data_IF_625130245202
#
_entry.id   IF_625130245202
#
_cell.length_a   1.000
_cell.length_b   1.000
_cell.length_c   1.000
_cell.angle_alpha   90.00
_cell.angle_beta   90.00
_cell.angle_gamma   90.00
#
_symmetry.space_group_name_H-M   'P 1'
#
loop_
_entity.id
_entity.type
_entity.pdbx_description
1 polymer ?
#
# COMPACT_ATOMS: atom_id res chain seq x y z
N UNK A 1 48.72 -18.49 8.24
CA UNK A 1 49.15 -19.00 7.03
C UNK A 1 48.38 -19.56 6.52
N UNK A 2 48.27 -19.04 4.85
CA UNK A 2 47.10 -19.78 4.25
C UNK A 2 47.32 -20.70 3.89
N UNK A 3 46.43 -21.67 3.59
CA UNK A 3 46.44 -23.31 3.24
C UNK A 3 46.49 -23.43 1.56
N UNK A 4 47.20 -23.90 1.22
CA UNK A 4 47.59 -24.42 -0.04
C UNK A 4 46.22 -24.88 -1.04
N UNK A 5 45.83 -24.72 -2.18
CA UNK A 5 44.93 -25.80 -2.72
C UNK A 5 46.06 -27.00 -3.01
N UNK A 6 45.08 -27.79 -2.79
CA UNK A 6 45.39 -29.52 -2.51
C UNK A 6 45.71 -29.75 -1.36
N UNK A 7 45.95 -28.91 -0.36
CA UNK A 7 46.33 -29.33 0.92
C UNK A 7 45.53 -30.66 1.81
N UNK A 8 46.30 -31.48 2.27
CA UNK A 8 44.99 -32.03 2.93
C UNK A 8 44.85 -31.49 4.53
N UNK A 9 43.26 -31.66 4.98
CA UNK A 9 43.43 -31.17 6.73
C UNK A 9 43.49 -32.02 7.22
N UNK A 10 43.67 -32.04 8.64
CA UNK A 10 43.46 -32.95 10.08
C UNK A 10 42.08 -33.45 9.86
N UNK A 11 42.01 -35.10 10.32
CA UNK A 11 40.70 -35.24 10.80
C UNK A 11 39.66 -34.54 11.96
N UNK A 12 38.70 -34.58 11.77
CA UNK A 12 37.68 -33.97 12.54
C UNK A 12 38.18 -34.25 14.02
N UNK A 13 38.98 -35.73 13.93
CA UNK A 13 39.12 -35.79 15.51
C UNK A 13 40.27 -35.57 16.04
N UNK A 14 41.72 -35.55 14.72
CA UNK A 14 42.46 -34.89 15.33
C UNK A 14 42.24 -33.37 15.42
N UNK A 15 41.44 -32.24 15.41
CA UNK A 15 41.75 -31.11 14.77
C UNK A 15 40.58 -30.79 16.00
N UNK A 16 39.44 -31.43 16.95
CA UNK A 16 39.21 -31.40 17.65
C UNK A 16 40.25 -31.75 19.24
N UNK A 17 40.88 -32.44 18.93
CA UNK A 17 41.97 -32.82 20.22
C UNK A 17 42.94 -31.58 20.08
N UNK A 18 43.16 -30.96 19.11
CA UNK A 18 44.53 -29.82 19.37
C UNK A 18 43.81 -28.96 19.48
N UNK A 19 42.04 -28.17 19.28
CA UNK A 19 41.54 -27.14 19.77
C UNK A 19 40.96 -27.06 21.02
N UNK A 20 41.01 -28.12 21.25
CA UNK A 20 40.14 -28.49 22.57
C UNK A 20 38.76 -28.61 22.73
N UNK A 21 37.73 -28.86 21.83
CA UNK A 21 36.34 -28.67 21.10
C UNK A 21 35.97 -30.54 21.22
N UNK A 22 34.55 -30.36 21.21
CA UNK A 22 34.23 -31.40 20.72
C UNK A 22 34.21 -31.69 19.27
N UNK A 23 34.29 -33.27 19.22
CA UNK A 23 34.12 -34.03 17.67
C UNK A 23 32.97 -33.46 17.10
N UNK A 24 31.89 -33.14 17.24
CA UNK A 24 30.53 -32.63 16.78
C UNK A 24 30.92 -31.35 16.07
N UNK A 25 31.51 -30.14 16.70
CA UNK A 25 32.30 -28.87 16.82
C UNK A 25 32.71 -28.86 15.72
N UNK A 26 34.07 -29.51 15.59
CA UNK A 26 34.67 -29.60 13.86
C UNK A 26 34.39 -30.41 13.08
N UNK A 27 33.01 -31.17 13.24
CA UNK A 27 32.69 -32.25 11.99
C UNK A 27 31.17 -30.94 11.85
N UNK A 28 30.81 -30.41 12.40
CA UNK A 28 29.83 -29.29 11.89
C UNK A 28 30.52 -28.24 10.80
N UNK A 29 31.73 -27.82 11.56
CA UNK A 29 32.81 -26.77 11.22
C UNK A 29 33.09 -27.19 9.34
N UNK A 30 33.71 -28.70 9.34
CA UNK A 30 33.80 -29.00 8.02
C UNK A 30 32.80 -29.05 6.99
N UNK A 31 31.41 -29.98 7.41
CA UNK A 31 30.11 -30.27 6.80
C UNK A 31 30.01 -28.17 5.79
N UNK A 32 29.96 -27.43 7.21
CA UNK A 32 29.99 -26.05 6.22
C UNK A 32 31.32 -25.76 5.60
N UNK A 33 32.41 -26.23 5.24
CA UNK A 33 33.35 -25.64 4.74
C UNK A 33 32.69 -26.54 3.12
N UNK A 34 32.48 -27.44 3.46
CA UNK A 34 32.31 -28.76 2.26
C UNK A 34 31.24 -28.09 1.65
N UNK A 35 30.12 -27.79 1.87
CA UNK A 35 28.50 -26.85 1.57
C UNK A 35 28.97 -25.77 1.14
N UNK A 36 30.18 -24.57 1.00
CA UNK A 36 30.44 -23.94 0.94
C UNK A 36 31.62 -23.76 -0.38
N UNK A 37 31.99 -24.96 -0.52
CA UNK A 37 33.07 -25.60 -1.50
C UNK A 37 34.22 -24.80 -1.19
N UNK A 38 34.56 -25.20 -0.04
CA UNK A 38 36.02 -24.94 0.35
C UNK A 38 37.00 -25.29 0.43
N UNK A 39 36.51 -27.47 0.79
CA UNK A 39 37.11 -27.81 1.02
C UNK A 39 36.28 -29.60 0.03
N UNK A 40 37.21 -30.47 -0.08
CA UNK A 40 36.57 -31.47 -0.68
C UNK A 40 36.73 -32.46 -0.19
N UNK A 41 35.84 -33.59 0.25
CA UNK A 41 35.94 -34.74 1.13
C UNK A 41 36.07 -35.84 0.08
N UNK A 42 37.52 -36.65 -0.47
CA UNK A 42 37.55 -38.05 -1.43
C UNK A 42 37.57 -38.93 -0.43
N UNK A 43 37.08 -40.16 -0.40
CA UNK A 43 36.85 -41.44 0.33
C UNK A 43 37.75 -42.03 0.19
N UNK A 44 38.37 -42.18 2.24
CA UNK A 44 39.08 -42.75 2.22
C UNK A 44 40.44 -41.81 2.19
N UNK A 45 40.35 -40.91 2.20
CA UNK A 45 41.61 -39.78 1.89
C UNK A 45 41.69 -38.61 2.55
N UNK A 46 40.45 -38.57 3.21
CA UNK A 46 40.20 -37.43 3.78
C UNK A 46 39.46 -36.34 3.32
N UNK A 47 39.50 -34.95 3.79
CA UNK A 47 39.01 -33.15 3.58
C UNK A 47 40.63 -32.76 2.82
N UNK A 48 40.28 -32.31 1.82
CA UNK A 48 41.26 -31.63 1.29
C UNK A 48 40.78 -30.25 0.63
N UNK A 49 41.50 -29.09 0.51
CA UNK A 49 41.10 -27.71 0.24
C UNK A 49 40.97 -27.44 -1.14
N UNK A 50 39.74 -26.70 -1.45
CA UNK A 50 39.80 -26.93 -2.92
C UNK A 50 40.76 -25.88 -3.57
N UNK A 51 40.80 -25.98 -5.17
CA UNK A 51 41.39 -24.76 -5.95
C UNK A 51 39.90 -23.97 -6.37
N UNK A 52 40.05 -22.71 -5.68
CA UNK A 52 39.21 -21.55 -5.54
C UNK A 52 39.87 -20.66 -7.03
N UNK A 53 39.84 -21.14 -8.17
CA UNK A 53 39.85 -19.49 -8.84
C UNK A 53 39.53 -18.55 -7.88
N UNK A 54 40.96 -17.61 -8.19
CA UNK A 54 40.85 -16.58 -7.54
C UNK A 54 39.23 -15.95 -6.88
N UNK A 55 39.19 -15.81 -5.68
CA UNK A 55 37.98 -15.44 -5.19
C UNK A 55 38.31 -13.96 -5.60
N UNK A 56 37.31 -13.22 -6.75
CA UNK A 56 37.12 -12.14 -6.47
C UNK A 56 37.55 -11.41 -5.42
N UNK A 57 38.65 -10.89 -5.08
CA UNK A 57 38.95 -9.76 -4.54
C UNK A 57 37.58 -8.78 -4.43
N UNK A 58 36.40 -9.00 -3.77
CA UNK A 58 35.34 -7.62 -3.78
C UNK A 58 36.50 -6.20 -3.15
N UNK A 59 37.76 -6.07 -3.97
CA UNK A 59 38.22 -4.59 -2.83
C UNK A 59 37.47 -3.88 -2.81
N UNK A 60 36.58 -3.88 -1.59
CA UNK A 60 35.61 -2.88 -0.89
C UNK A 60 36.69 -1.77 -1.76
N UNK A 61 36.33 -1.12 -2.72
CA UNK A 61 36.90 0.35 -3.07
C UNK A 61 35.87 1.48 -2.22
N UNK A 62 36.23 1.74 -1.38
CA UNK A 62 35.75 2.33 0.44
C UNK A 62 34.85 3.05 -0.32
N UNK A 63 33.33 2.63 -0.37
CA UNK A 63 32.63 3.80 -0.24
C UNK A 63 33.23 5.28 -1.26
N UNK A 64 33.06 5.84 -2.72
CA UNK A 64 33.28 6.68 -2.49
C UNK A 64 33.41 7.89 -1.93
N UNK A 65 33.66 8.57 -1.10
CA UNK A 65 33.78 9.75 -0.51
C UNK A 65 32.55 10.73 -1.34
N UNK A 66 31.04 10.03 -0.68
CA UNK A 66 30.50 10.74 -1.30
C UNK A 66 30.78 12.48 -1.07
N UNK A 67 30.99 13.00 -2.14
CA UNK A 67 30.67 14.46 -2.19
C UNK A 67 29.66 14.92 -1.88
N UNK A 68 29.37 14.98 -0.34
CA UNK A 68 27.97 15.44 0.01
C UNK A 68 27.08 16.25 -1.41
N UNK A 69 26.43 15.27 -1.90
CA UNK A 69 25.09 15.79 -2.44
C UNK A 69 24.71 16.16 -1.59
N UNK A 70 24.55 17.55 -1.26
CA UNK A 70 23.50 18.33 -0.55
C UNK A 70 22.10 17.60 -0.83
N UNK A 71 21.93 16.77 0.17
CA UNK A 71 20.68 16.25 0.42
C UNK A 71 19.63 17.56 -0.16
N UNK A 72 18.87 17.50 -0.81
CA UNK A 72 18.16 18.79 -0.77
C UNK A 72 17.46 18.66 0.31
N UNK A 73 18.14 19.02 1.34
CA UNK A 73 17.12 19.62 2.46
C UNK A 73 15.69 19.96 2.43
N UNK A 74 14.67 19.20 2.87
CA UNK A 74 14.08 19.44 2.44
C UNK A 74 13.47 20.35 3.39
N UNK A 75 13.73 21.76 2.47
CA UNK A 75 13.65 23.15 2.73
C UNK A 75 12.09 22.99 4.06
N UNK A 76 12.42 22.73 4.92
CA UNK A 76 11.46 23.10 5.95
C UNK A 76 11.01 24.78 6.06
N UNK A 77 10.87 25.22 4.73
CA UNK A 77 10.15 26.05 5.08
C UNK A 77 9.16 26.03 6.28
N UNK A 78 9.86 27.20 7.35
CA UNK A 78 9.72 27.40 8.70
C UNK A 78 8.27 28.45 8.49
N UNK A 79 7.17 28.07 7.75
CA UNK A 79 5.64 28.89 7.85
C UNK A 79 5.05 29.14 8.88
N UNK A 80 5.05 30.33 8.90
CA UNK A 80 4.01 30.86 10.55
C UNK A 80 2.66 29.58 10.46
N UNK A 81 2.37 29.92 9.22
CA UNK A 81 1.04 28.74 9.03
C UNK A 81 1.31 27.95 7.46
N UNK A 82 1.21 26.73 7.97
CA UNK A 82 1.16 25.63 7.07
C UNK A 82 -0.22 25.08 6.30
N UNK A 83 -0.48 25.33 5.10
CA UNK A 83 -2.01 24.78 4.72
C UNK A 83 -1.12 23.61 3.73
N UNK A 84 -0.64 22.85 4.14
CA UNK A 84 0.03 21.40 3.34
C UNK A 84 -1.68 20.49 3.72
N UNK A 85 -1.69 20.16 2.83
CA UNK A 85 -2.65 18.72 2.93
C UNK A 85 -2.09 17.45 3.60
N UNK A 86 -0.88 17.70 4.06
CA UNK A 86 -0.28 16.43 4.55
C UNK A 86 -0.06 16.48 6.00
N UNK A 87 -0.86 18.36 6.40
CA UNK A 87 -0.28 18.02 8.05
C UNK A 87 -1.79 17.50 8.37
N UNK A 88 -1.60 16.69 9.18
CA UNK A 88 -2.98 16.15 10.99
C UNK A 88 -2.12 16.53 11.84
N UNK A 89 -3.04 16.41 12.93
CA UNK A 89 -2.78 16.76 14.73
C UNK A 89 -2.01 15.16 14.96
N UNK A 90 -1.21 15.02 14.91
CA UNK A 90 -0.08 13.86 15.37
C UNK A 90 -0.70 13.58 16.83
N UNK A 91 -0.35 15.08 17.69
CA UNK A 91 -0.65 15.19 19.26
C UNK A 91 -1.67 14.42 19.12
N UNK A 92 -3.18 14.47 18.74
CA UNK A 92 -4.13 13.87 18.67
C UNK A 92 -4.28 12.40 18.61
N UNK A 93 -3.08 11.55 18.45
CA UNK A 93 -2.92 10.44 17.84
C UNK A 93 -3.50 9.23 19.51
N UNK A 94 -3.98 7.94 19.07
CA UNK A 94 -4.77 7.31 20.29
C UNK A 94 -3.64 6.69 20.46
N UNK A 95 -2.66 6.91 21.04
CA UNK A 95 -1.58 5.62 21.00
C UNK A 95 -1.20 4.70 22.24
N UNK A 96 -2.57 5.32 23.15
CA UNK A 96 -3.15 4.04 24.00
C UNK A 96 -3.75 3.18 23.85
N UNK A 97 -4.48 3.58 22.68
CA UNK A 97 -5.62 2.47 22.20
C UNK A 97 -4.76 1.30 21.47
N UNK A 98 -3.80 2.61 20.53
CA UNK A 98 -3.24 1.72 19.40
C UNK A 98 -1.79 0.54 20.12
N UNK A 99 -1.38 0.99 20.98
CA UNK A 99 -0.38 0.21 22.37
C UNK A 99 -1.33 -0.98 22.45
N UNK A 100 -2.30 -0.81 23.58
CA UNK A 100 -3.20 -1.77 23.66
C UNK A 100 -3.45 -2.82 22.66
N UNK A 101 -3.50 -2.27 21.41
CA UNK A 101 -3.93 -3.63 20.37
C UNK A 101 -2.55 -3.85 19.74
N UNK A 102 -1.64 -3.20 19.69
CA UNK A 102 -0.82 -3.91 19.36
C UNK A 102 0.32 -4.83 20.22
N UNK A 103 -0.16 -4.76 21.21
CA UNK A 103 0.02 -5.34 22.72
C UNK A 103 -0.86 -7.51 22.57
N UNK A 104 -1.79 -6.58 22.22
CA UNK A 104 -2.80 -7.70 22.43
C UNK A 104 -2.96 -8.60 20.27
N UNK A 105 -2.34 -8.35 19.55
CA UNK A 105 -1.71 -8.73 18.46
C UNK A 105 -0.71 -9.59 18.83
N UNK A 106 0.35 -8.78 19.24
CA UNK A 106 1.70 -9.82 18.78
C UNK A 106 1.63 -10.45 20.81
N UNK A 107 0.98 -11.59 20.90
CA UNK A 107 1.14 -12.23 21.56
C UNK A 107 1.66 -13.96 21.03
N UNK A 108 2.44 -14.40 21.83
CA UNK A 108 2.99 -15.67 21.58
C UNK A 108 2.61 -17.29 20.69
N UNK A 109 1.25 -17.02 21.26
CA UNK A 109 0.57 -17.85 20.80
C UNK A 109 -0.04 -17.75 19.23
N UNK A 110 -0.12 -16.15 18.53
CA UNK A 110 -0.26 -15.92 17.24
C UNK A 110 0.44 -15.97 16.11
N UNK A 111 1.18 -17.24 15.70
CA UNK A 111 2.27 -17.46 15.14
C UNK A 111 1.64 -16.86 13.52
N UNK A 112 -0.01 -17.46 13.64
CA UNK A 112 -0.51 -17.18 12.25
C UNK A 112 -0.41 -15.33 11.65
N UNK A 113 0.20 -14.33 12.42
CA UNK A 113 0.03 -13.38 11.94
C UNK A 113 1.11 -12.92 11.26
N UNK A 114 2.14 -13.58 10.87
CA UNK A 114 3.63 -13.58 10.40
C UNK A 114 3.51 -14.60 9.12
N UNK A 115 2.77 -15.80 9.16
CA UNK A 115 2.17 -16.26 7.99
C UNK A 115 2.00 -14.86 6.51
N UNK A 116 2.12 -15.35 5.34
CA UNK A 116 1.60 -15.22 4.15
C UNK A 116 0.18 -14.81 3.88
N UNK A 117 -0.24 -13.58 4.39
CA UNK A 117 -1.51 -13.46 4.16
C UNK A 117 -2.84 -13.12 2.63
N UNK A 118 -4.05 -12.85 3.15
CA UNK A 118 -4.97 -12.97 1.55
C UNK A 118 -4.30 -11.57 0.68
N UNK A 119 -3.98 -12.40 -0.28
CA UNK A 119 -3.49 -10.78 -1.23
C UNK A 119 -4.74 -9.81 -0.93
N UNK A 120 -5.68 -9.65 -1.29
CA UNK A 120 -6.89 -8.80 -1.12
C UNK A 120 -6.66 -8.25 0.43
N UNK A 121 -5.96 -8.21 0.64
CA UNK A 121 -6.11 -7.95 2.64
C UNK A 121 -6.78 -8.91 3.59
N UNK A 122 -6.39 -9.01 4.76
CA UNK A 122 -7.56 -9.67 5.81
C UNK A 122 -9.03 -9.97 5.54
N UNK A 123 -9.77 -11.15 5.77
CA UNK A 123 -11.18 -10.92 5.51
C UNK A 123 -11.71 -10.41 6.40
N UNK A 124 -11.20 -10.28 7.99
CA UNK A 124 -11.87 -9.91 9.10
C UNK A 124 -11.91 -8.01 8.51
N UNK A 125 -10.49 -7.17 8.40
CA UNK A 125 -10.61 -5.99 7.86
C UNK A 125 -11.58 -5.69 6.48
N UNK A 126 -11.76 -6.68 5.92
CA UNK A 126 -12.64 -6.01 4.43
C UNK A 126 -13.99 -6.49 4.74
N UNK A 127 -14.44 -7.28 5.52
CA UNK A 127 -15.84 -6.76 6.56
C UNK A 127 -15.90 -5.76 7.39
N UNK A 128 -14.84 -5.77 8.47
CA UNK A 128 -15.38 -4.05 8.78
C UNK A 128 -15.20 -3.26 8.10
N UNK A 129 -14.37 -2.54 7.44
CA UNK A 129 -14.66 -2.03 6.45
C UNK A 129 -15.80 -1.52 5.25
N UNK A 130 -16.43 -3.26 4.87
CA UNK A 130 -17.77 -3.16 4.14
C UNK A 130 -18.97 -2.59 4.98
N UNK A 131 -18.98 -2.87 6.62
CA UNK A 131 -19.68 -2.48 7.43
C UNK A 131 -20.06 -1.14 7.73
N UNK A 132 -18.44 -0.71 7.99
CA UNK A 132 -18.06 1.08 7.91
C UNK A 132 -18.77 1.56 6.43
N UNK A 133 -18.54 1.18 5.68
CA UNK A 133 -19.06 2.05 4.18
C UNK A 133 -20.31 2.03 3.94
N UNK A 134 -21.19 0.93 4.37
CA UNK A 134 -22.41 1.16 4.15
C UNK A 134 -22.87 1.95 5.50
N UNK A 135 -22.53 1.50 6.32
CA UNK A 135 -23.17 2.47 7.45
C UNK A 135 -23.34 4.50 7.77
N UNK A 136 -21.66 4.40 7.37
CA UNK A 136 -21.49 6.28 7.19
C UNK A 136 -21.65 7.00 5.78
N UNK A 137 -21.34 5.84 4.60
CA UNK A 137 -21.00 6.21 3.22
C UNK A 137 -22.64 5.76 2.24
N UNK A 138 -23.33 4.59 2.85
CA UNK A 138 -24.27 4.45 1.92
C UNK A 138 -23.53 3.06 0.72
N UNK A 139 -22.30 2.47 0.74
CA UNK A 139 -21.66 2.40 -0.22
C UNK A 139 -22.45 0.89 -0.34
N UNK A 140 -22.76 -0.16 -1.43
CA UNK A 140 -23.18 -1.24 -1.38
C UNK A 140 -21.40 -1.64 -1.80
N UNK A 141 -21.09 -3.01 -0.94
CA UNK A 141 -20.39 -3.83 -1.55
C UNK A 141 -20.23 -5.12 -0.77
N UNK A 142 -19.43 -5.86 -1.00
CA UNK A 142 -19.15 -7.14 -0.46
C UNK A 142 -17.78 -7.33 -0.02
N UNK A 143 -17.79 -8.01 1.16
CA UNK A 143 -16.02 -7.98 1.32
C UNK A 143 -15.06 -8.80 0.14
N UNK A 144 -15.37 -9.35 -0.76
CA UNK A 144 -14.67 -10.07 -2.07
C UNK A 144 -14.59 -8.79 -2.89
N UNK A 145 -15.26 -7.69 -2.82
CA UNK A 145 -15.07 -6.40 -4.03
C UNK A 145 -13.83 -5.50 -3.05
N UNK A 146 -13.51 -6.38 -2.14
CA UNK A 146 -12.45 -4.84 -1.45
C UNK A 146 -11.07 -5.56 -1.59
N UNK A 147 -9.99 -4.44 -1.62
CA UNK A 147 -8.85 -4.77 -1.96
C UNK A 147 -8.04 -3.67 -1.03
N UNK A 148 -7.15 -4.40 -0.09
CA UNK A 148 -6.59 -3.62 0.83
C UNK A 148 -5.17 -3.37 0.62
N UNK A 149 -4.62 -1.94 0.12
CA UNK A 149 -2.94 -1.50 -0.36
C UNK A 149 -2.63 -0.60 0.75
N UNK A 150 -1.32 -0.70 0.62
CA UNK A 150 -0.34 0.03 0.99
C UNK A 150 -0.91 1.99 0.43
N UNK A 151 -2.22 2.52 0.50
CA UNK A 151 -2.15 3.78 0.25
C UNK A 151 -2.64 4.07 -0.89
N UNK A 152 -3.11 5.14 -1.26
CA UNK A 152 -4.07 5.59 -2.48
C UNK A 152 -2.72 5.03 -4.07
N UNK A 153 -1.88 5.84 -3.64
CA UNK A 153 -1.14 5.43 -5.05
C UNK A 153 -0.37 4.23 -5.18
N UNK A 154 -0.40 3.26 -4.39
CA UNK A 154 -0.36 1.76 -5.01
C UNK A 154 -1.68 1.05 -5.59
N UNK A 155 -3.17 1.41 -5.07
CA UNK A 155 -3.81 0.66 -5.37
C UNK A 155 -4.27 1.62 -6.37
N UNK A 156 -3.92 2.93 -7.13
CA UNK A 156 -3.72 3.45 -8.73
C UNK A 156 -3.08 2.79 -9.09
N UNK A 157 -1.62 2.27 -8.84
CA UNK A 157 -0.89 1.90 -9.93
C UNK A 157 -1.34 0.42 -9.53
N UNK A 158 -2.48 -0.10 -9.12
CA UNK A 158 -2.47 -1.33 -9.12
C UNK A 158 -3.92 -1.43 -10.27
N UNK A 159 -4.56 -0.44 -9.90
CA UNK A 159 -6.10 -0.51 -11.10
C UNK A 159 -5.31 0.09 -12.67
N UNK A 160 -4.07 0.45 -12.40
CA UNK A 160 -3.67 1.00 -14.00
C UNK A 160 -3.26 -0.39 -14.67
N UNK A 161 -2.75 -1.38 -14.07
CA UNK A 161 -2.95 -2.68 -14.38
C UNK A 161 -3.67 -3.10 -14.97
N UNK A 162 -5.24 -3.38 -13.86
CA UNK A 162 -6.12 -4.16 -14.33
C UNK A 162 -6.86 -3.35 -15.55
N UNK A 163 -6.80 -1.87 -15.80
CA UNK A 163 -7.46 -1.67 -17.24
C UNK A 163 -6.81 -1.30 -18.27
N UNK A 164 -5.72 -1.34 -17.91
CA UNK A 164 -4.43 -1.60 -19.32
C UNK A 164 -3.89 -0.02 -19.46
N UNK A 165 -2.80 0.11 -19.59
CA UNK A 165 -2.16 1.72 -19.80
C UNK A 165 -2.48 1.93 -20.80
N UNK A 166 -3.00 1.89 -22.02
CA UNK A 166 -3.94 2.54 -23.59
C UNK A 166 -5.28 3.12 -22.94
N UNK A 167 -5.38 2.95 -21.50
CA UNK A 167 -6.46 3.79 -20.94
C UNK A 167 -6.59 5.19 -20.74
N UNK A 168 -7.55 5.93 -21.47
CA UNK A 168 -7.50 7.53 -21.80
C UNK A 168 -8.26 8.10 -19.77
N UNK A 169 -7.41 8.66 -19.02
CA UNK A 169 -7.89 8.87 -17.90
C UNK A 169 -8.00 10.54 -17.70
N UNK A 170 -9.59 10.75 -17.92
CA UNK A 170 -10.15 12.28 -17.79
C UNK A 170 -9.81 12.37 -15.94
N UNK A 171 -9.35 13.64 -15.94
CA UNK A 171 -9.13 14.21 -14.25
C UNK A 171 -9.69 15.57 -14.57
N UNK A 172 -10.08 15.64 -13.13
CA UNK A 172 -10.54 17.20 -12.95
C UNK A 172 -9.83 17.81 -13.05
N UNK A 173 -9.78 19.32 -13.55
CA UNK A 173 -8.75 20.41 -13.46
C UNK A 173 -9.47 21.73 -12.92
N UNK A 174 -8.60 22.20 -11.36
CA UNK A 174 -7.91 21.22 -10.96
C UNK A 174 -7.82 20.29 -10.34
N UNK A 175 -7.30 19.70 -9.83
CA UNK A 175 -6.95 18.09 -9.38
C UNK A 175 -6.06 17.85 -8.37
N UNK A 176 -5.93 16.33 -7.76
CA UNK A 176 -4.75 16.08 -6.62
C UNK A 176 -3.81 15.80 -7.35
N UNK A 177 -2.47 16.40 -7.70
CA UNK A 177 -1.82 16.20 -8.07
C UNK A 177 -1.16 14.90 -7.97
N UNK A 178 -1.33 13.83 -6.88
CA UNK A 178 -0.49 12.72 -6.82
C UNK A 178 -1.21 11.82 -7.70
N UNK A 179 -2.45 11.90 -8.02
CA UNK A 179 -3.16 11.27 -8.89
C UNK A 179 -2.73 11.00 -10.30
N UNK A 180 -2.98 12.36 -10.83
CA UNK A 180 -2.28 13.33 -12.00
C UNK A 180 -0.72 12.41 -12.54
N UNK A 181 -0.03 12.76 -11.09
CA UNK A 181 1.73 11.81 -11.70
C UNK A 181 1.60 10.29 -11.57
N UNK A 182 0.59 9.91 -10.87
CA UNK A 182 1.04 8.56 -11.02
C UNK A 182 0.02 7.86 -12.32
N UNK A 183 -0.55 8.68 -12.42
CA UNK A 183 -1.24 8.09 -14.05
C UNK A 183 -0.40 8.66 -15.36
N UNK A 184 0.00 9.22 -15.27
CA UNK A 184 0.76 10.32 -16.06
C UNK A 184 2.43 8.92 -16.18
N UNK A 185 2.63 8.69 -14.90
CA UNK A 185 4.77 8.10 -14.73
C UNK A 185 3.87 6.91 -15.67
N UNK A 186 2.42 6.20 -15.23
CA UNK A 186 2.27 4.79 -15.77
C UNK A 186 1.99 4.94 -17.34
N UNK A 187 2.28 5.72 -17.99
CA UNK A 187 1.78 6.36 -19.26
C UNK A 187 0.62 6.58 -19.99
N UNK A 188 -0.36 6.54 -18.60
CA UNK A 188 -1.92 7.42 -19.01
C UNK A 188 -2.37 8.08 -20.23
N UNK A 189 -2.84 7.94 -21.13
CA UNK A 189 -3.26 9.34 -21.99
C UNK A 189 -4.43 9.96 -21.26
N UNK A 190 -3.78 11.35 -20.70
CA UNK A 190 -4.29 11.90 -19.63
C UNK A 190 -5.38 13.43 -20.25
N UNK A 191 -6.74 13.60 -20.31
CA UNK A 191 -7.54 14.33 -20.31
C UNK A 191 -7.92 15.14 -19.53
N UNK A 192 -7.21 16.23 -19.45
CA UNK A 192 -8.02 17.51 -18.57
C UNK A 192 -9.28 17.92 -18.39
N UNK A 193 -10.17 17.97 -17.74
CA UNK A 193 -11.68 18.43 -17.97
C UNK A 193 -11.50 19.36 -16.82
N UNK A 194 -12.37 20.37 -17.81
CA UNK A 194 -12.62 21.98 -16.95
C UNK A 194 -13.60 21.68 -15.74
N UNK A 195 -14.12 21.95 -14.66
CA UNK A 195 -14.86 22.16 -14.29
C UNK A 195 -15.69 23.51 -13.63
N UNK A 196 -16.69 23.88 -13.35
CA UNK A 196 -17.70 24.70 -12.94
C UNK A 196 -17.93 24.97 -11.02
N UNK A 197 -18.77 25.46 -10.64
CA UNK A 197 -19.12 25.33 -9.17
C UNK A 197 -19.89 24.03 -9.11
N UNK A 198 -20.20 22.96 -10.15
CA UNK A 198 -20.92 21.94 -9.38
C UNK A 198 -19.77 20.58 -9.74
N UNK A 199 -18.62 20.91 -10.17
CA UNK A 199 -17.92 19.91 -10.25
C UNK A 199 -17.21 19.98 -11.86
N UNK A 200 -16.53 18.78 -12.17
CA UNK A 200 -16.24 18.14 -13.38
C UNK A 200 -17.44 18.62 -14.69
N UNK A 201 -17.65 19.16 -15.54
CA UNK A 201 -18.08 19.02 -16.65
C UNK A 201 -18.26 18.00 -17.81
N UNK A 202 -19.48 17.39 -17.56
CA UNK A 202 -19.76 16.31 -18.46
C UNK A 202 -19.46 16.38 -19.49
N UNK A 203 -20.22 17.27 -20.00
CA UNK A 203 -20.27 17.82 -21.87
C UNK A 203 -18.72 17.83 -22.48
N UNK A 204 -17.96 18.03 -21.49
CA UNK A 204 -16.64 18.04 -21.73
C UNK A 204 -16.22 16.85 -21.94
N UNK A 205 -16.39 15.86 -20.99
CA UNK A 205 -15.68 14.88 -20.24
C UNK A 205 -16.41 13.94 -21.38
N UNK A 206 -17.34 14.13 -22.40
CA UNK A 206 -18.23 13.51 -23.12
C UNK A 206 -17.44 13.48 -24.64
N UNK A 207 -16.78 14.74 -24.90
CA UNK A 207 -15.88 15.13 -25.91
C UNK A 207 -14.41 14.65 -25.96
N UNK A 208 -13.89 14.00 -24.79
CA UNK A 208 -12.96 13.06 -24.56
C UNK A 208 -12.83 11.90 -24.96
N UNK A 209 -11.68 11.02 -25.16
CA UNK A 209 -11.46 9.22 -25.30
C UNK A 209 -10.95 8.64 -24.07
N UNK A 210 -11.41 9.35 -23.03
CA UNK A 210 -11.07 8.53 -21.88
C UNK A 210 -12.23 7.92 -21.51
N UNK A 211 -11.69 6.81 -20.74
CA UNK A 211 -12.62 5.88 -20.13
C UNK A 211 -13.27 6.00 -18.74
N UNK A 212 -12.11 6.18 -18.37
CA UNK A 212 -11.83 6.56 -16.44
C UNK A 212 -12.19 7.82 -16.02
N UNK A 213 -13.11 8.30 -15.55
CA UNK A 213 -13.17 9.64 -15.20
C UNK A 213 -12.71 9.85 -13.44
N UNK A 214 -11.49 9.93 -13.15
CA UNK A 214 -11.16 10.48 -11.64
C UNK A 214 -12.33 11.29 -11.23
N UNK A 215 -12.76 11.80 -10.03
CA UNK A 215 -13.64 12.18 -9.26
C UNK A 215 -13.56 12.26 -7.89
N UNK A 216 -13.30 13.73 -7.05
CA UNK A 216 -13.88 13.82 -5.64
C UNK A 216 -15.24 14.51 -5.09
N UNK A 217 -16.14 13.50 -5.40
CA UNK A 217 -17.32 14.11 -4.98
C UNK A 217 -18.02 14.59 -3.92
N UNK A 218 -17.15 14.32 -2.69
CA UNK A 218 -17.25 14.80 -1.19
C UNK A 218 -16.98 15.31 -0.78
N UNK A 219 -15.56 15.92 -1.69
CA UNK A 219 -14.63 17.42 -0.99
C UNK A 219 -13.86 17.15 -2.27
N UNK A 220 -13.85 17.97 -3.51
CA UNK A 220 -12.93 17.98 -4.74
C UNK A 220 -11.79 18.87 -3.32
N UNK A 221 -10.85 18.00 -4.52
CA UNK A 221 -9.26 18.73 -3.98
C UNK A 221 -8.66 19.25 -5.29
N UNK A 222 -8.18 20.95 -5.23
CA UNK A 222 -8.05 21.61 -3.81
C UNK A 222 -9.31 22.55 -4.08
N UNK A 223 -10.23 22.35 -4.47
CA UNK A 223 -12.00 24.17 -4.45
C UNK A 223 -12.34 23.91 -3.71
N UNK A 224 -12.87 22.29 -2.50
CA UNK A 224 -13.58 22.21 -1.66
C UNK A 224 -15.09 22.02 -2.21
N UNK A 225 -15.37 21.85 -3.77
CA UNK A 225 -16.75 21.53 -4.13
C UNK A 225 -16.82 20.26 -3.89
N UNK A 226 -18.53 20.41 -3.39
CA UNK A 226 -19.12 18.99 -3.22
C UNK A 226 -20.52 19.28 -4.46
N UNK A 227 -19.99 18.06 -4.87
CA UNK A 227 -20.73 17.67 -6.15
C UNK A 227 -21.73 17.11 -6.00
N UNK A 228 -23.03 17.71 -6.47
CA UNK A 228 -24.59 17.76 -6.53
C UNK A 228 -25.15 16.63 -7.12
N UNK A 229 -26.25 16.28 -6.75
CA UNK A 229 -27.07 15.10 -6.68
C UNK A 229 -26.96 15.08 -8.46
N UNK A 230 -27.52 16.04 -9.49
CA UNK A 230 -27.83 16.19 -10.58
C UNK A 230 -26.61 15.69 -11.00
N UNK A 231 -25.23 16.32 -10.61
CA UNK A 231 -23.65 16.60 -11.77
C UNK A 231 -23.65 14.72 -11.12
N UNK A 232 -23.78 14.46 -9.78
CA UNK A 232 -23.54 12.80 -9.83
C UNK A 232 -24.06 11.63 -10.60
N UNK A 233 -25.58 12.29 -11.20
CA UNK A 233 -26.24 11.36 -11.84
C UNK A 233 -26.08 11.82 -13.82
N UNK A 234 -25.46 12.64 -13.84
CA UNK A 234 -24.36 12.74 -14.65
C UNK A 234 -23.29 12.30 -15.35
N UNK A 235 -22.41 11.71 -14.06
CA UNK A 235 -21.34 10.71 -14.16
C UNK A 235 -21.67 9.36 -14.47
N UNK A 236 -22.45 9.49 -13.98
CA UNK A 236 -23.46 7.70 -13.74
C UNK A 236 -23.52 7.47 -15.12
N UNK A 237 -24.76 8.45 -15.69
CA UNK A 237 -25.02 8.20 -17.14
C UNK A 237 -24.08 8.29 -18.39
N UNK A 238 -22.75 8.82 -17.61
CA UNK A 238 -21.70 9.06 -18.85
C UNK A 238 -20.83 7.54 -18.78
N UNK A 239 -20.93 6.88 -17.47
CA UNK A 239 -20.11 5.52 -17.59
C UNK A 239 -21.25 4.52 -17.69
N UNK A 240 -22.21 4.62 -17.72
CA UNK A 240 -23.29 3.64 -18.22
C UNK A 240 -23.58 3.47 -19.79
N UNK A 241 -23.56 4.79 -20.22
CA UNK A 241 -23.11 4.86 -22.19
C UNK A 241 -22.39 4.30 -23.00
N UNK A 242 -21.24 3.59 -22.02
CA UNK A 242 -20.54 2.95 -22.80
C UNK A 242 -20.03 1.83 -22.23
N UNK A 243 -19.47 0.51 -22.62
CA UNK A 243 -18.97 -0.35 -22.11
C UNK A 243 -17.49 0.53 -21.79
N UNK A 244 -16.83 -0.93 -20.66
CA UNK A 244 -15.50 -0.20 -20.26
C UNK A 244 -14.81 1.31 -19.48
N UNK A 245 -16.11 2.09 -19.52
CA UNK A 245 -16.32 3.04 -18.76
C UNK A 245 -16.43 3.05 -17.38
N UNK A 246 -15.51 3.51 -16.69
CA UNK A 246 -15.62 3.57 -15.39
C UNK A 246 -15.40 5.02 -14.91
N UNK A 247 -16.40 5.26 -13.40
CA UNK A 247 -15.92 6.31 -12.12
C UNK A 247 -14.60 5.59 -11.20
N UNK A 248 -14.05 6.36 -11.33
CA UNK A 248 -12.98 6.35 -10.04
C UNK A 248 -13.52 7.64 -9.01
N UNK A 249 -14.22 7.10 -7.75
CA UNK A 249 -14.56 8.20 -6.80
C UNK A 249 -13.53 7.91 -5.49
N UNK A 250 -12.83 8.90 -5.76
CA UNK A 250 -11.24 8.85 -4.45
C UNK A 250 -12.35 9.91 -3.10
N UNK A 251 -12.58 9.07 -1.74
CA UNK A 251 -13.17 9.58 -1.11
C UNK A 251 -12.17 9.58 0.29
N UNK A 252 -11.30 10.92 0.26
CA UNK A 252 -10.34 10.59 1.05
C UNK A 252 -10.26 11.41 2.64
N UNK A 253 -11.46 12.27 2.95
CA UNK A 253 -11.07 12.89 3.78
C UNK A 253 -13.43 12.93 4.19
N UNK A 254 -13.90 12.55 3.56
CA UNK A 254 -15.49 12.31 3.91
C UNK A 254 -16.22 12.08 5.47
N UNK A 255 -14.91 11.87 6.71
CA UNK A 255 -15.42 11.56 7.96
C UNK A 255 -14.95 13.11 8.46
N UNK A 256 -14.42 13.89 8.01
CA UNK A 256 -14.59 15.27 8.27
C UNK A 256 -15.67 16.02 8.00
N UNK A 257 -16.64 15.98 8.22
CA UNK A 257 -17.80 16.98 8.23
C UNK A 257 -18.18 17.60 8.75
N UNK A 258 -18.23 19.00 9.05
CA UNK A 258 -18.35 19.79 10.11
C UNK A 258 -19.64 20.44 10.71
N UNK A 259 -20.54 20.47 9.05
CA UNK A 259 -22.06 20.62 9.26
C UNK A 259 -22.93 19.34 8.39
N UNK A 260 -24.26 19.34 8.59
CA UNK A 260 -25.38 18.54 8.01
C UNK A 260 -24.84 17.18 7.84
N UNK A 261 -25.72 16.19 7.28
CA UNK A 261 -25.44 14.92 7.40
C UNK A 261 -24.82 14.36 6.39
N UNK A 262 -24.05 13.29 6.78
CA UNK A 262 -23.03 12.79 5.17
C UNK A 262 -23.55 12.63 4.07
N UNK A 263 -23.03 12.62 3.20
CA UNK A 263 -23.37 12.54 1.86
C UNK A 263 -23.09 11.43 1.29
N UNK A 264 -24.08 10.59 0.67
CA UNK A 264 -23.92 9.34 0.48
C UNK A 264 -22.92 9.24 -0.84
N UNK A 265 -21.71 8.76 -0.59
CA UNK A 265 -20.86 8.11 -1.69
C UNK A 265 -21.75 7.84 -3.02
N UNK A 266 -20.76 8.34 -4.33
CA UNK A 266 -21.17 7.97 -5.39
C UNK A 266 -21.32 6.43 -5.86
N UNK A 267 -20.79 5.90 -5.20
CA UNK A 267 -21.09 4.39 -5.56
C UNK A 267 -22.13 3.48 -5.18
N UNK A 268 -22.55 4.13 -4.06
CA UNK A 268 -23.87 3.90 -3.87
C UNK A 268 -25.22 4.31 -4.77
N UNK A 269 -25.10 5.14 -5.63
CA UNK A 269 -26.28 5.50 -6.25
C UNK A 269 -26.36 4.66 -7.65
N UNK A 270 -24.85 3.92 -7.34
CA UNK A 270 -24.19 3.02 -8.80
C UNK A 270 -25.26 1.83 -8.88
N UNK A 271 -26.18 1.38 -9.99
CA UNK A 271 -27.21 0.60 -10.08
C UNK A 271 -26.39 -0.22 -10.78
N UNK A 272 -24.95 -0.05 -11.87
CA UNK A 272 -24.76 -0.60 -13.13
C UNK A 272 -23.05 -0.68 -13.19
N UNK A 273 -22.72 -1.18 -11.95
CA UNK A 273 -21.33 -1.50 -11.49
C UNK A 273 -20.04 -0.87 -12.40
N UNK A 274 -20.18 0.74 -12.11
CA UNK A 274 -19.37 1.46 -13.11
C UNK A 274 -18.20 2.21 -12.07
N UNK A 275 -19.00 2.61 -11.07
CA UNK A 275 -17.82 3.40 -9.97
C UNK A 275 -16.92 2.33 -8.74
N UNK A 276 -15.83 2.63 -9.27
CA UNK A 276 -14.70 2.04 -8.19
C UNK A 276 -14.70 3.21 -7.32
N UNK A 277 -14.63 2.59 -6.04
CA UNK A 277 -14.44 3.65 -4.76
C UNK A 277 -13.26 3.30 -4.34
N UNK A 278 -12.44 4.66 -4.03
CA UNK A 278 -11.36 5.01 -2.86
C UNK A 278 -11.73 5.18 -1.58
N UNK A 279 -10.98 4.89 -0.70
CA UNK A 279 -10.82 5.57 0.48
C UNK A 279 -9.20 5.10 1.58
N UNK A 280 -9.42 5.75 2.58
CA UNK A 280 -7.81 5.41 3.14
C UNK A 280 -8.29 5.88 4.70
N UNK A 281 -7.15 5.51 5.44
CA UNK A 281 -7.04 5.48 7.08
C UNK A 281 -6.15 6.53 6.71
N UNK A 282 -5.28 6.95 5.97
CA UNK A 282 -3.54 7.98 6.31
C UNK A 282 -4.39 9.22 7.01
N UNK A 283 -5.47 9.88 6.21
CA UNK A 283 -5.55 10.99 6.80
C UNK A 283 -6.71 11.17 7.97
N UNK A 284 -7.97 10.52 8.28
CA UNK A 284 -8.09 10.22 9.21
C UNK A 284 -7.61 9.60 10.46
N UNK A 285 -6.75 9.02 10.17
CA UNK A 285 -6.00 8.10 11.43
C UNK A 285 -4.64 8.76 11.57
N UNK A 286 -3.42 8.31 10.77
CA UNK A 286 -2.19 9.08 10.73
C UNK A 286 -1.73 8.69 9.37
N UNK A 287 -0.81 9.53 8.80
CA UNK A 287 -0.02 9.40 7.32
C UNK A 287 1.01 8.29 7.16
N UNK A 288 1.63 7.78 7.88
CA UNK A 288 2.47 6.82 8.07
C UNK A 288 2.17 5.12 8.29
N UNK A 289 0.65 5.49 8.50
CA UNK A 289 -0.27 3.74 8.62
C UNK A 289 -0.53 3.52 7.35
N UNK A 290 -0.90 4.54 6.29
CA UNK A 290 0.01 3.65 5.21
C UNK A 290 -1.63 2.56 4.55
N UNK A 291 -2.39 2.75 5.17
CA UNK A 291 -4.03 1.98 4.80
C UNK A 291 -4.63 2.59 3.85
N UNK A 292 -4.86 1.83 2.46
CA UNK A 292 -6.28 2.66 1.51
C UNK A 292 -6.83 1.52 1.02
N UNK A 293 -8.14 1.51 0.92
CA UNK A 293 -8.55 0.74 -0.27
C UNK A 293 -9.51 0.68 -1.14
N UNK A 294 -9.97 0.05 -1.76
CA UNK A 294 -10.76 -0.09 -2.88
C UNK A 294 -11.63 -0.91 -3.12
N UNK A 295 -12.83 -0.22 -3.61
CA UNK A 295 -14.12 -1.23 -3.47
C UNK A 295 -14.26 -1.24 -5.43
N UNK A 296 -13.84 -2.72 -5.95
CA UNK A 296 -13.76 -2.90 -7.46
C UNK A 296 -15.34 -3.29 -7.67
N UNK A 297 -16.10 -2.67 -8.70
CA UNK A 297 -16.83 -3.57 -9.79
C UNK A 297 -16.34 -4.87 -10.12
N UNK A 298 -17.72 -5.89 -10.09
CA UNK A 298 -17.64 -7.24 -10.29
C UNK A 298 -16.76 -7.45 -11.51
N UNK A 299 -16.94 -6.77 -12.65
CA UNK A 299 -16.12 -7.20 -13.82
C UNK A 299 -14.59 -6.80 -14.06
N UNK A 300 -13.86 -5.61 -12.59
CA UNK A 300 -12.78 -5.77 -12.44
C UNK A 300 -12.23 -6.25 -10.89
N UNK A 301 -13.15 -7.08 -10.74
CA UNK A 301 -13.02 -7.96 -9.41
C UNK A 301 -12.59 -9.44 -10.07
N UNK A 302 -13.09 -9.93 -11.38
CA UNK A 302 -13.05 -10.72 -12.03
C UNK A 302 -11.37 -10.46 -13.00
N UNK A 303 -11.18 -9.27 -13.29
CA UNK A 303 -10.07 -9.12 -13.87
C UNK A 303 -8.46 -8.78 -12.54
N UNK A 304 -8.92 -8.98 -11.70
CA UNK A 304 -8.01 -8.80 -10.49
C UNK A 304 -7.55 -10.02 -10.31
N UNK A 305 -8.60 -10.89 -9.90
CA UNK A 305 -8.18 -12.46 -9.39
C UNK A 305 -7.46 -12.91 -10.72
N UNK A 306 -7.57 -12.37 -12.22
CA UNK A 306 -7.08 -13.55 -13.01
C UNK A 306 -5.35 -12.70 -13.23
N UNK A 307 -5.41 -11.39 -13.13
CA UNK A 307 -3.85 -10.80 -13.68
C UNK A 307 -3.43 -10.19 -12.48
N UNK A 308 -3.98 -10.14 -11.17
CA UNK A 308 -3.42 -9.85 -10.05
C UNK A 308 -3.28 -10.38 -8.51
N UNK A 309 -4.39 -11.45 -8.60
CA UNK A 309 -4.27 -12.28 -7.25
C UNK A 309 -3.06 -13.26 -7.28
N UNK A 310 -2.32 -12.92 -7.40
CA UNK A 310 -0.88 -13.96 -7.09
C UNK A 310 -0.44 -12.85 -6.32
N UNK A 311 -0.47 -11.28 -6.37
CA UNK A 311 0.51 -10.63 -5.66
C UNK A 311 0.13 -11.13 -4.03
N UNK A 312 1.14 -10.73 -3.29
CA UNK A 312 1.10 -10.72 -1.62
C UNK A 312 0.27 -9.17 -1.54
N UNK A 313 -0.26 -9.44 -0.33
CA UNK A 313 -0.89 -7.80 0.66
C UNK A 313 0.33 -6.79 0.91
N UNK A 314 0.16 -5.86 0.37
CA UNK A 314 1.32 -4.51 0.82
C UNK A 314 1.24 -4.25 2.75
N UNK A 315 0.29 -4.89 3.06
CA UNK A 315 -0.22 -3.85 4.33
C UNK A 315 0.19 -5.58 5.22
N UNK A 316 0.61 -5.31 5.93
CA UNK A 316 0.98 -6.33 7.30
C UNK A 316 -0.23 -6.73 7.83
N UNK A 317 -0.06 -7.97 8.05
CA UNK A 317 -1.20 -8.43 8.98
C UNK A 317 -1.28 -8.02 10.46
N UNK A 318 -0.56 -7.60 11.04
CA UNK A 318 -0.09 -7.40 12.42
C UNK A 318 -0.70 -5.99 11.89
N UNK A 319 -0.39 -5.25 11.30
CA UNK A 319 -1.16 -4.02 11.12
C UNK A 319 -2.62 -3.92 10.78
N UNK A 320 -3.06 -4.94 9.37
CA UNK A 320 -4.38 -5.12 9.19
C UNK A 320 -5.15 -5.37 10.58
N UNK A 321 -5.05 -6.09 11.60
CA UNK A 321 -5.35 -6.80 13.07
C UNK A 321 -5.63 -5.55 13.80
N UNK A 322 -4.54 -5.03 14.00
CA UNK A 322 -4.75 -3.76 14.46
C UNK A 322 -5.94 -2.77 13.88
N UNK A 323 -5.61 -2.70 13.16
CA UNK A 323 -6.80 -1.88 12.34
C UNK A 323 -8.03 -1.75 12.49
N UNK A 324 -8.43 -3.43 12.56
CA UNK A 324 -9.59 -4.28 12.49
C UNK A 324 -10.16 -4.11 13.72
N UNK A 325 -9.04 -4.25 15.13
CA UNK A 325 -9.79 -4.04 16.50
C UNK A 325 -9.85 -2.61 16.64
N UNK A 326 -9.26 -2.15 15.86
CA UNK A 326 -9.37 -0.58 16.48
C UNK A 326 -10.66 0.06 16.15
N UNK A 327 -11.48 -0.42 14.81
CA UNK A 327 -12.86 -0.05 14.44
C UNK A 327 -13.67 -0.96 14.97
N UNK A 328 -13.63 -2.40 15.59
CA UNK A 328 -14.61 -3.14 16.25
C UNK A 328 -14.69 -2.80 17.37
N UNK A 329 -13.89 -2.06 18.09
CA UNK A 329 -14.23 -1.94 19.50
C UNK A 329 -13.77 -0.67 19.84
N UNK A 330 -14.45 0.41 18.39
CA UNK A 330 -15.14 1.69 18.34
C UNK A 330 -14.18 2.88 18.67
N UNK A 331 -13.26 2.08 18.95
CA UNK A 331 -11.90 3.66 18.81
C UNK A 331 -11.69 4.06 17.76
N UNK A 332 -12.00 3.93 16.55
CA UNK A 332 -11.70 4.76 15.18
C UNK A 332 -12.99 5.69 15.51
N UNK A 333 -14.11 5.04 15.71
CA UNK A 333 -15.39 6.15 15.76
C UNK A 333 -15.03 7.15 16.91
N UNK A 334 -14.75 6.97 17.94
CA UNK A 334 -14.61 7.65 18.74
C UNK A 334 -13.26 8.92 18.74
N UNK A 335 -11.71 8.41 18.19
CA UNK A 335 -11.09 9.30 17.57
C UNK A 335 -11.50 9.89 16.27
N UNK A 336 -12.77 9.64 15.16
CA UNK A 336 -12.60 10.79 14.48
C UNK A 336 -13.63 11.96 14.95
N UNK A 337 -14.67 11.69 16.27
CA UNK A 337 -15.74 12.23 16.64
C UNK A 337 -14.93 13.58 17.47
N UNK A 338 -13.15 12.88 18.44
CA UNK A 338 -12.12 14.24 18.59
C UNK A 338 -11.75 15.35 17.89
N UNK A 339 -11.55 14.37 16.68
CA UNK A 339 -10.61 15.03 15.24
C UNK A 339 -11.47 16.34 15.09
N UNK A 340 -12.66 15.89 14.82
CA UNK A 340 -14.05 16.63 14.18
C UNK A 340 -13.94 17.89 15.34
N UNK A 341 -13.99 17.60 16.37
CA UNK A 341 -13.86 18.66 17.28
C UNK A 341 -12.33 19.24 17.58
N UNK A 342 -11.53 19.18 17.08
CA UNK A 342 -10.30 19.58 17.33
C UNK A 342 -9.56 20.81 16.18
N UNK A 343 -10.14 19.83 14.67
CA UNK A 343 -10.60 20.68 13.09
C UNK A 343 -11.69 21.53 13.46
N UNK A 344 -12.49 21.67 13.99
CA UNK A 344 -13.48 23.05 13.83
C UNK A 344 -12.72 24.15 14.56
#
# INVERSE_FOLDING_TARGET
>A
GRLRAGSRLPSTRILAGNLHVSRSTTQLAYEQLLSEGYIEALPCRGYFVCQIEELVEVKYHGVPEEKEEKQEENENYNYKVDFSPRGIDLDSFPFNAWRKLSKNTLVDDNKDMFAVGNAQGEYSLRQVIRDYLHSARGVHCRPEQILVGAGSEYLLMLLSQLIGRSTGIALENPTYKQAFRVFESLGHPIFPVSMDEWGMKVKELEKTQARIAYVMPSHQYPTGIVIPIKRRQELLKWAKKQEGRYLIEDDYDSEFRYKGRPIPALQGMDDSQKVIYMGTFSRSIAPAIRVGFMVLPEPLLALYREKAGFYASTVSRVDQNILTHFIIEGYYERHLNRMRSVYR
#
